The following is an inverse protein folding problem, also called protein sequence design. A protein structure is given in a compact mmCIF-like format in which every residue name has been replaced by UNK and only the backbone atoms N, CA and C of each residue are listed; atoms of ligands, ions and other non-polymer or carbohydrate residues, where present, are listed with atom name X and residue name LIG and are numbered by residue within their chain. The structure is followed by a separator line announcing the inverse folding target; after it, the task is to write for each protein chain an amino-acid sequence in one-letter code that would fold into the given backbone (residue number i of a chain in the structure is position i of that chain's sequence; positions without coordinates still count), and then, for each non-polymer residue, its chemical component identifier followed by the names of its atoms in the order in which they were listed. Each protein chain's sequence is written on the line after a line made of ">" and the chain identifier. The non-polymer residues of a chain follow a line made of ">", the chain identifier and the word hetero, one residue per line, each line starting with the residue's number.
data_IF_440517642301
#
_entry.id   IF_440517642301
#
_cell.length_a   1.000
_cell.length_b   1.000
_cell.length_c   1.000
_cell.angle_alpha   90.00
_cell.angle_beta   90.00
_cell.angle_gamma   90.00
#
_symmetry.space_group_name_H-M   'P 1'
#
loop_
_entity.id
_entity.type
_entity.pdbx_description
1 polymer ?
#
# COMPACT_ATOMS: atom_id res chain seq x y z
N UNK A 1 -13.22 1.56 20.96
CA UNK A 1 -14.19 2.69 21.08
C UNK A 1 -12.72 3.06 19.83
N UNK A 2 -11.35 3.29 20.39
CA UNK A 2 -10.00 4.24 19.73
C UNK A 2 -10.05 3.49 17.97
N UNK A 3 -9.73 2.40 18.13
CA UNK A 3 -9.79 1.55 16.91
C UNK A 3 -10.76 1.74 15.94
N UNK A 4 -12.30 2.01 16.29
CA UNK A 4 -13.24 2.10 14.87
C UNK A 4 -13.00 3.60 14.85
N UNK A 5 -13.12 4.45 15.70
CA UNK A 5 -12.88 6.15 15.07
C UNK A 5 -11.66 6.11 14.17
N UNK A 6 -10.65 5.75 14.76
CA UNK A 6 -9.07 5.33 14.16
C UNK A 6 -9.58 4.71 12.33
N UNK A 7 -10.00 3.57 12.63
CA UNK A 7 -10.10 3.11 11.17
C UNK A 7 -11.04 3.90 10.14
N UNK A 8 -12.18 4.42 10.67
CA UNK A 8 -13.80 5.29 9.75
C UNK A 8 -13.20 6.73 9.65
N UNK A 9 -12.09 7.12 10.39
CA UNK A 9 -10.68 8.49 10.13
C UNK A 9 -10.28 8.59 9.12
N UNK A 10 -9.35 7.33 9.21
CA UNK A 10 -8.65 6.98 8.04
C UNK A 10 -8.94 6.54 6.63
N UNK A 11 -9.93 5.73 6.54
CA UNK A 11 -10.29 5.24 5.34
C UNK A 11 -11.16 6.31 4.78
N UNK A 12 -12.03 7.75 5.73
CA UNK A 12 -12.68 8.96 4.94
C UNK A 12 -11.42 9.74 4.65
N UNK A 13 -10.20 9.79 5.60
CA UNK A 13 -9.32 10.46 4.53
C UNK A 13 -8.64 10.04 3.53
N UNK A 14 -8.38 9.16 3.52
CA UNK A 14 -7.95 7.99 2.25
C UNK A 14 -8.96 8.29 1.24
N UNK A 15 -10.01 8.39 1.33
CA UNK A 15 -11.57 8.26 0.74
C UNK A 15 -11.53 9.56 -0.13
N UNK A 16 -11.42 10.54 0.73
CA UNK A 16 -11.32 12.15 0.30
C UNK A 16 -9.62 12.88 -0.41
N UNK A 17 -8.48 11.79 -0.06
CA UNK A 17 -7.41 12.35 -1.31
C UNK A 17 -7.77 11.45 -2.14
N UNK A 18 -8.09 10.26 -2.52
CA UNK A 18 -8.27 9.64 -3.70
C UNK A 18 -9.65 10.16 -4.46
N UNK A 19 -10.51 11.20 -4.11
CA UNK A 19 -11.71 12.00 -5.14
C UNK A 19 -11.00 12.90 -6.37
N UNK A 20 -9.68 13.15 -5.97
CA UNK A 20 -9.60 14.22 -7.06
C UNK A 20 -9.11 13.52 -8.31
N UNK A 21 -8.67 12.50 -7.83
CA UNK A 21 -8.39 11.45 -9.21
C UNK A 21 -9.45 10.49 -9.68
N UNK A 22 -10.44 9.76 -9.06
CA UNK A 22 -11.56 8.94 -9.60
C UNK A 22 -12.49 9.60 -10.14
N UNK A 23 -12.83 11.12 -9.60
CA UNK A 23 -13.79 12.17 -9.98
C UNK A 23 -13.53 12.68 -11.09
N UNK A 24 -12.31 12.73 -11.24
CA UNK A 24 -11.80 13.23 -12.53
C UNK A 24 -12.11 12.30 -13.77
N UNK A 25 -11.78 10.98 -13.72
CA UNK A 25 -11.76 9.92 -14.40
C UNK A 25 -13.01 9.45 -14.75
N UNK A 26 -14.08 9.15 -13.78
CA UNK A 26 -15.22 8.40 -13.75
C UNK A 26 -16.66 9.87 -13.28
N UNK A 27 -16.44 10.83 -13.01
CA UNK A 27 -17.66 11.73 -12.69
C UNK A 27 -17.66 11.36 -11.33
N UNK A 28 -19.61 11.11 -10.95
CA UNK A 28 -19.59 10.86 -10.02
C UNK A 28 -19.67 9.73 -9.51
N UNK A 29 -19.58 8.49 -9.95
CA UNK A 29 -19.29 7.56 -9.60
C UNK A 29 -17.75 6.89 -9.20
N UNK A 30 -16.84 7.91 -9.20
CA UNK A 30 -15.43 7.91 -8.79
C UNK A 30 -15.69 8.50 -6.88
N UNK A 31 -16.67 8.82 -6.72
CA UNK A 31 -16.96 8.73 -5.25
C UNK A 31 -16.91 7.39 -4.54
N UNK A 32 -17.62 6.49 -5.19
CA UNK A 32 -18.25 4.97 -4.81
C UNK A 32 -16.86 4.91 -5.06
N UNK A 33 -15.75 4.36 -6.24
CA UNK A 33 -14.37 3.97 -6.35
C UNK A 33 -13.09 4.34 -5.11
N UNK A 34 -13.42 6.02 -4.94
CA UNK A 34 -12.34 6.39 -3.74
C UNK A 34 -13.17 5.71 -2.39
N UNK A 35 -14.36 5.79 -1.82
CA UNK A 35 -14.44 5.00 -0.95
C UNK A 35 -14.01 3.66 -0.82
N UNK A 36 -14.07 2.99 -2.01
CA UNK A 36 -14.43 1.43 -2.21
C UNK A 36 -12.38 1.47 -2.10
N UNK A 37 -11.68 2.03 -2.49
CA UNK A 37 -10.32 1.67 -2.97
C UNK A 37 -9.45 2.24 -1.58
N UNK A 38 -10.08 3.22 -0.99
CA UNK A 38 -9.45 3.41 0.58
C UNK A 38 -9.89 2.32 1.37
N UNK A 39 -10.93 1.63 1.58
CA UNK A 39 -11.42 0.58 2.31
C UNK A 39 -10.52 -0.34 1.92
N UNK A 40 -10.51 -0.64 0.57
CA UNK A 40 -9.71 -1.80 0.27
C UNK A 40 -8.25 -1.74 0.55
N UNK A 41 -7.81 -0.64 0.56
CA UNK A 41 -6.07 -0.24 0.68
C UNK A 41 -5.67 -0.82 2.18
N UNK A 42 -6.38 0.18 3.26
CA UNK A 42 -6.27 -0.27 3.99
C UNK A 42 -6.61 -1.50 4.76
N UNK A 43 -7.43 -1.90 4.80
CA UNK A 43 -8.18 -3.39 5.14
C UNK A 43 -6.83 -4.42 4.65
N UNK A 44 -6.09 -3.92 3.23
CA UNK A 44 -5.01 -4.53 2.77
C UNK A 44 -5.36 -5.99 2.27
N UNK A 45 -6.37 -5.60 1.37
CA UNK A 45 -7.74 -6.74 0.60
C UNK A 45 -7.31 -7.02 -0.75
N UNK A 46 -6.58 -5.43 -1.34
CA UNK A 46 -6.22 -5.74 -3.17
C UNK A 46 -7.48 -5.56 -3.73
N UNK A 47 -8.31 -5.79 -3.50
CA UNK A 47 -9.78 -5.50 -4.33
C UNK A 47 -9.75 -4.34 -4.89
N UNK A 48 -10.59 -4.86 -6.34
CA UNK A 48 -10.30 -3.18 -7.31
C UNK A 48 -11.55 -3.39 -7.78
N UNK A 49 -12.01 -2.31 -8.40
CA UNK A 49 -13.56 -2.21 -9.10
C UNK A 49 -13.45 -1.20 -10.40
N UNK A 50 -12.06 -1.39 -11.21
CA UNK A 50 -11.67 -1.04 -11.90
C UNK A 50 -11.66 -1.67 -13.21
N UNK A 51 -12.08 -3.16 -13.59
CA UNK A 51 -12.15 -3.97 -14.47
C UNK A 51 -13.36 -3.51 -15.33
N UNK A 52 -13.39 -3.84 -16.34
CA UNK A 52 -14.06 -3.78 -17.51
C UNK A 52 -14.31 -5.34 -18.25
N UNK A 53 -15.35 -5.74 -19.04
CA UNK A 53 -15.55 -6.96 -19.33
C UNK A 53 -14.49 -7.49 -20.58
N UNK A 54 -13.99 -6.13 -20.90
CA UNK A 54 -12.58 -6.67 -22.16
C UNK A 54 -11.46 -7.05 -21.61
N UNK A 55 -11.30 -6.19 -20.25
CA UNK A 55 -10.36 -6.72 -19.35
C UNK A 55 -10.34 -6.33 -18.02
N UNK A 56 -10.49 -7.33 -17.32
CA UNK A 56 -11.06 -8.22 -15.98
C UNK A 56 -10.08 -7.68 -14.81
N UNK A 57 -8.84 -7.95 -15.62
CA UNK A 57 -7.68 -7.92 -13.99
C UNK A 57 -6.51 -7.13 -14.21
N UNK A 58 -6.84 -5.38 -14.42
CA UNK A 58 -6.90 -4.48 -14.83
C UNK A 58 -6.06 -3.81 -13.55
N UNK A 59 -6.47 -4.11 -11.90
CA UNK A 59 -5.71 -3.75 -11.43
C UNK A 59 -5.60 -1.96 -11.49
N UNK A 60 -4.85 -1.41 -10.49
CA UNK A 60 -4.31 0.16 -10.66
C UNK A 60 -2.57 0.08 -11.41
N UNK A 61 -2.93 -0.67 -12.64
CA UNK A 61 -1.80 -0.58 -13.80
C UNK A 61 -2.42 0.66 -14.54
N UNK A 62 -3.21 1.06 -14.56
CA UNK A 62 -3.72 2.48 -15.27
C UNK A 62 -3.03 3.19 -14.90
N UNK A 63 -2.96 3.51 -13.80
CA UNK A 63 -3.04 4.48 -12.55
C UNK A 63 -1.12 4.48 -12.10
N UNK A 64 -0.64 3.67 -12.58
CA UNK A 64 0.99 3.15 -12.52
C UNK A 64 1.81 4.46 -12.41
N UNK A 65 1.70 5.56 -12.80
CA UNK A 65 2.23 6.51 -13.55
C UNK A 65 1.49 7.90 -12.68
N UNK A 66 0.61 7.77 -11.60
CA UNK A 66 -0.02 8.76 -10.90
C UNK A 66 0.57 8.60 -9.49
N UNK A 67 1.26 9.72 -9.42
CA UNK A 67 1.90 10.07 -8.04
C UNK A 67 1.13 9.63 -6.56
N UNK A 68 0.43 10.95 -7.42
CA UNK A 68 -0.84 11.05 -5.38
C UNK A 68 -1.58 9.85 -5.44
N UNK A 69 -2.60 9.17 -6.20
CA UNK A 69 -2.78 7.66 -5.89
C UNK A 69 -1.97 6.90 -5.03
N UNK A 70 -0.91 6.98 -5.89
CA UNK A 70 -0.08 5.60 -5.77
C UNK A 70 0.70 5.82 -4.03
N UNK A 71 0.82 6.96 -3.37
CA UNK A 71 1.39 7.75 -2.54
C UNK A 71 -0.06 7.42 -1.25
N UNK A 72 -0.88 7.62 -1.82
CA UNK A 72 -2.29 7.78 -0.94
C UNK A 72 -2.41 5.94 -0.43
N UNK A 73 -2.70 5.19 -1.55
CA UNK A 73 -2.89 4.02 -1.26
C UNK A 73 -1.77 3.09 -0.56
N UNK A 74 -0.31 3.65 -0.87
CA UNK A 74 0.72 3.18 -0.19
C UNK A 74 0.87 3.26 1.29
N UNK A 75 0.44 4.31 1.46
CA UNK A 75 -0.18 4.70 3.01
C UNK A 75 -1.00 4.26 3.52
N UNK A 76 -2.05 3.95 3.00
CA UNK A 76 -3.30 3.02 3.86
C UNK A 76 -2.71 1.65 3.94
N UNK A 77 -2.37 1.17 2.78
CA UNK A 77 -1.47 -0.33 3.12
C UNK A 77 -0.30 0.04 4.35
N UNK A 78 0.51 0.76 4.57
CA UNK A 78 1.41 0.65 5.61
C UNK A 78 0.61 0.61 7.12
N UNK A 79 -0.19 1.95 6.60
CA UNK A 79 -1.01 2.15 8.19
C UNK A 79 -2.10 1.00 8.69
N UNK A 80 -2.47 0.13 8.02
CA UNK A 80 -3.18 -0.89 8.03
C UNK A 80 -2.39 -2.23 8.52
N UNK A 81 -1.46 -2.12 8.05
CA UNK A 81 -0.48 -3.07 8.37
C UNK A 81 0.53 -3.40 9.51
N UNK A 82 0.77 -1.53 9.76
CA UNK A 82 1.81 -1.58 11.35
C UNK A 82 0.87 -1.97 12.59
N UNK A 83 -0.51 -2.44 12.69
CA UNK A 83 -1.25 -2.87 13.79
C UNK A 83 -1.86 -1.86 14.58
N UNK A 84 -3.04 -2.37 15.39
CA UNK A 84 -3.42 -1.25 16.31
C UNK A 84 -2.50 -0.82 17.63
N UNK A 85 -1.76 -1.50 18.03
CA UNK A 85 -1.12 -1.27 19.08
C UNK A 85 0.20 -0.54 18.82
N UNK A 86 0.56 -0.70 17.58
CA UNK A 86 1.54 0.76 17.52
C UNK A 86 0.80 1.79 17.05
N UNK A 87 -0.80 2.12 16.85
CA UNK A 87 -1.10 3.09 16.70
C UNK A 87 -0.97 3.93 17.75
N UNK A 88 -2.04 2.83 18.54
CA UNK A 88 -1.87 3.31 20.12
C UNK A 88 -0.45 4.09 20.84
N UNK A 89 0.64 3.35 20.83
CA UNK A 89 1.82 3.69 21.02
C UNK A 89 2.13 5.01 20.16
N UNK A 90 1.58 5.21 18.84
CA UNK A 90 2.33 6.39 18.22
C UNK A 90 1.36 7.60 18.31
N UNK A 91 -0.30 7.11 19.08
CA UNK A 91 -1.05 8.10 19.46
C UNK A 91 -0.76 8.67 20.49
N UNK A 92 -0.65 8.01 21.97
CA UNK A 92 0.05 8.01 23.24
C UNK A 92 1.28 8.69 23.52
N UNK A 93 2.11 8.60 22.53
CA UNK A 93 3.63 8.70 22.85
C UNK A 93 4.20 10.21 21.73
N UNK A 94 3.60 10.35 20.45
CA UNK A 94 3.84 10.93 19.72
C UNK A 94 5.15 10.51 18.86
N UNK A 95 5.86 11.57 18.95
CA UNK A 95 7.19 11.02 17.99
C UNK A 95 8.43 10.77 19.20
N UNK A 96 7.50 10.46 20.34
CA UNK A 96 8.79 10.05 20.87
C UNK A 96 9.43 8.38 20.99
N UNK A 97 10.18 8.33 20.03
CA UNK A 97 9.97 6.87 19.78
C UNK A 97 10.47 6.06 20.69
N UNK A 98 11.44 6.53 21.59
CA UNK A 98 12.63 5.77 22.92
C UNK A 98 11.44 5.36 23.89
N UNK A 99 9.80 5.69 23.92
CA UNK A 99 9.02 5.76 24.47
C UNK A 99 8.05 4.52 24.45
N UNK A 100 8.18 3.89 22.94
CA UNK A 100 7.38 2.88 22.34
C UNK A 100 7.82 1.74 23.29
N UNK A 101 6.47 0.93 22.84
CA UNK A 101 7.09 -0.57 22.97
C UNK A 101 7.87 -1.01 22.65
N UNK A 102 8.59 -2.37 22.89
CA UNK A 102 9.67 -3.10 22.31
C UNK A 102 8.76 -4.04 20.89
N UNK A 103 7.74 -4.24 21.01
CA UNK A 103 7.16 -4.48 19.17
C UNK A 103 6.76 -3.77 18.77
N UNK A 104 6.03 -2.57 19.14
CA UNK A 104 6.08 -1.45 18.09
C UNK A 104 7.39 -0.82 17.35
N UNK A 105 8.46 -0.94 18.08
CA UNK A 105 9.65 -0.91 17.79
C UNK A 105 10.29 -1.38 16.59
N UNK A 106 10.19 -2.83 17.02
CA UNK A 106 10.45 -3.81 16.28
C UNK A 106 9.50 -3.77 15.00
N UNK A 107 8.22 -4.15 15.22
CA UNK A 107 7.00 -3.21 13.92
C UNK A 107 7.87 -2.43 13.10
N UNK A 108 7.80 -1.27 13.79
CA UNK A 108 8.18 0.04 12.97
C UNK A 108 9.52 -0.12 11.99
N UNK A 109 10.75 -0.45 12.80
CA UNK A 109 11.73 -1.08 12.03
C UNK A 109 11.84 -1.77 11.08
N UNK A 110 11.03 -3.19 11.06
CA UNK A 110 11.39 -4.32 10.19
C UNK A 110 10.27 -3.74 9.15
N UNK A 111 8.86 -3.37 9.37
CA UNK A 111 8.13 -2.53 8.18
C UNK A 111 9.12 -1.88 7.51
N UNK A 112 9.84 -0.79 7.76
CA UNK A 112 10.86 0.33 7.48
C UNK A 112 11.78 -0.99 6.03
N UNK A 113 12.42 -2.37 7.17
CA UNK A 113 13.57 -2.99 6.11
C UNK A 113 13.02 -3.38 5.18
N UNK A 114 11.17 -3.91 5.69
CA UNK A 114 10.68 -4.94 4.43
C UNK A 114 9.94 -3.92 3.12
N UNK A 115 10.14 -2.80 3.14
CA UNK A 115 9.68 -1.51 2.62
C UNK A 115 11.31 -1.12 1.67
N UNK A 116 12.17 -0.60 1.97
CA UNK A 116 12.91 0.17 1.62
C UNK A 116 14.20 -1.16 0.68
N UNK A 117 14.34 -2.00 1.98
CA UNK A 117 15.64 -3.15 0.78
C UNK A 117 14.97 -3.82 -0.58
N UNK A 118 13.66 -4.29 -0.71
CA UNK A 118 13.24 -4.63 -1.84
C UNK A 118 12.87 -3.67 -2.82
N UNK A 119 12.19 -2.24 -2.76
CA UNK A 119 12.34 -1.35 -3.09
C UNK A 119 13.63 -1.09 -4.22
N UNK A 120 14.84 -1.22 -3.20
CA UNK A 120 15.99 -0.64 -3.86
C UNK A 120 16.36 -1.82 -4.73
N UNK A 121 16.02 -2.81 -4.75
CA UNK A 121 16.22 -4.55 -5.09
C UNK A 121 15.70 -4.29 -6.91
N UNK A 122 14.22 -3.55 -6.50
CA UNK A 122 13.44 -3.77 -7.75
C UNK A 122 13.60 -2.42 -8.53
N UNK A 123 14.14 -1.58 -7.72
CA UNK A 123 14.88 -0.52 -8.29
C UNK A 123 15.77 -0.76 -9.67
N UNK A 124 16.96 -1.06 -9.28
CA UNK A 124 17.54 -1.88 -9.80
C UNK A 124 17.80 -2.52 -10.68
N UNK A 125 17.21 -3.96 -10.37
CA UNK A 125 17.39 -5.23 -11.15
C UNK A 125 15.74 -5.07 -11.87
N UNK A 126 14.64 -4.38 -11.52
CA UNK A 126 13.74 -4.64 -12.24
C UNK A 126 12.88 -4.03 -13.35
N UNK A 127 12.63 -2.76 -12.86
CA UNK A 127 12.39 -1.55 -13.77
C UNK A 127 13.40 -0.75 -14.45
N UNK A 128 14.70 -1.01 -15.04
CA UNK A 128 15.33 -0.55 -15.43
C UNK A 128 14.71 0.54 -16.65
N UNK A 129 14.20 -0.51 -17.46
CA UNK A 129 13.76 0.43 -18.72
C UNK A 129 12.72 1.57 -18.35
N UNK A 130 12.62 1.77 -17.05
CA UNK A 130 11.37 2.87 -17.12
C UNK A 130 11.99 4.32 -16.88
N UNK A 131 11.32 5.48 -16.75
CA UNK A 131 12.15 7.20 -16.41
C UNK A 131 11.75 6.76 -14.87
N UNK A 132 12.85 7.57 -14.64
CA UNK A 132 13.70 7.48 -12.88
C UNK A 132 12.12 7.55 -12.33
N UNK A 133 11.60 8.60 -12.43
CA UNK A 133 10.46 8.91 -11.54
C UNK A 133 8.92 7.77 -11.50
N UNK A 134 9.08 7.23 -12.55
CA UNK A 134 7.93 6.27 -12.86
C UNK A 134 8.54 4.93 -12.02
N UNK A 135 9.97 5.04 -12.49
CA UNK A 135 10.81 3.35 -11.74
C UNK A 135 10.59 3.39 -10.09
N UNK A 136 11.01 4.69 -9.80
CA UNK A 136 11.03 4.91 -8.14
C UNK A 136 9.31 4.07 -7.27
N UNK A 137 8.18 5.01 -8.17
CA UNK A 137 7.37 5.16 -7.93
C UNK A 137 6.83 3.31 -7.72
N UNK A 138 7.46 2.22 -8.64
CA UNK A 138 6.76 1.24 -8.88
C UNK A 138 7.42 0.49 -7.86
N UNK A 139 8.72 0.55 -8.07
CA UNK A 139 9.74 0.01 -7.01
C UNK A 139 8.97 0.18 -5.56
N UNK A 140 8.57 1.23 -5.10
CA UNK A 140 7.96 1.44 -3.83
C UNK A 140 6.67 0.50 -3.65
N UNK A 141 5.74 1.00 -4.82
CA UNK A 141 4.74 0.25 -4.65
C UNK A 141 4.19 -1.52 -4.64
N UNK A 142 5.42 -1.80 -5.56
CA UNK A 142 5.57 -3.03 -5.66
C UNK A 142 5.98 -3.89 -3.84
N UNK A 143 6.81 -3.72 -3.46
CA UNK A 143 7.48 -3.55 -2.12
C UNK A 143 6.44 -3.70 -1.18
N UNK A 144 5.56 -2.93 -1.12
CA UNK A 144 4.59 -2.18 -0.34
C UNK A 144 3.31 -3.08 -0.59
N UNK A 145 2.91 -3.52 -1.56
CA UNK A 145 1.89 -4.13 -1.85
C UNK A 145 1.96 -6.08 -1.64
N UNK A 146 3.04 -6.02 -2.07
CA UNK A 146 3.35 -7.75 -1.59
C UNK A 146 3.22 -8.06 -0.10
N UNK A 147 3.04 -6.95 1.01
CA UNK A 147 2.79 -6.90 2.24
C UNK A 147 1.45 -7.47 2.67
N UNK A 148 0.86 -8.40 2.20
CA UNK A 148 -0.72 -8.77 1.93
C UNK A 148 -1.66 -7.65 1.34
N UNK A 149 -1.04 -6.92 0.76
CA UNK A 149 -2.29 -6.15 -0.28
C UNK A 149 -2.67 -6.26 -1.25
N UNK A 150 -1.74 -6.60 -2.20
CA UNK A 150 -2.23 -7.50 -3.36
C UNK A 150 -2.87 -6.99 -4.55
N UNK A 151 -2.75 -5.31 -4.30
CA UNK A 151 -3.32 -4.03 -5.42
C UNK A 151 -1.45 -4.54 -6.46
N UNK A 152 -2.04 -3.87 -7.96
CA UNK A 152 -1.03 -4.20 -8.68
C UNK A 152 -0.67 -3.34 -9.62
N UNK A 153 0.15 -2.57 -9.63
CA UNK A 153 0.48 -1.41 -10.83
C UNK A 153 1.25 -1.46 -11.67
N UNK A 154 1.88 -2.77 -11.71
CA UNK A 154 3.23 -3.07 -12.66
C UNK A 154 3.13 -4.62 -13.23
N UNK A 155 3.25 -5.08 -14.79
CA UNK A 155 3.43 -6.05 -15.16
C UNK A 155 4.69 -6.90 -14.67
N UNK A 156 3.86 -8.23 -13.55
CA UNK A 156 4.35 -8.94 -13.20
C UNK A 156 5.45 -10.08 -14.14
N UNK A 157 4.47 -10.33 -14.80
CA UNK A 157 5.15 -11.13 -16.54
C UNK A 157 6.46 -10.59 -17.05
N UNK A 158 6.73 -9.22 -16.70
CA UNK A 158 8.08 -8.97 -16.71
C UNK A 158 9.08 -8.61 -16.01
N UNK A 159 9.36 -9.19 -14.96
CA UNK A 159 9.90 -9.14 -13.75
C UNK A 159 10.96 -10.12 -13.93
N UNK A 160 11.88 -9.60 -13.24
CA UNK A 160 13.11 -10.67 -13.47
C UNK A 160 12.82 -12.32 -12.36
N UNK A 161 13.19 -13.38 -12.82
CA UNK A 161 12.51 -14.73 -11.51
C UNK A 161 12.92 -13.94 -10.20
N UNK A 162 14.77 -13.48 -10.38
CA UNK A 162 14.91 -13.42 -8.50
C UNK A 162 13.65 -12.31 -8.40
N UNK A 163 13.10 -11.07 -8.92
CA UNK A 163 12.46 -9.89 -8.39
C UNK A 163 10.85 -11.34 -8.06
N UNK A 164 10.62 -11.83 -8.77
CA UNK A 164 9.57 -12.63 -8.27
C UNK A 164 9.65 -13.52 -6.98
N UNK A 165 10.72 -14.14 -7.11
CA UNK A 165 11.42 -15.24 -5.95
C UNK A 165 11.07 -13.95 -4.72
N UNK A 166 11.77 -12.90 -4.49
CA UNK A 166 11.78 -11.87 -3.68
C UNK A 166 10.14 -11.47 -3.15
N UNK A 167 9.26 -11.14 -4.49
CA UNK A 167 7.93 -11.00 -4.05
C UNK A 167 7.20 -12.43 -3.17
N UNK A 168 7.33 -13.36 -3.48
CA UNK A 168 6.77 -14.58 -2.84
C UNK A 168 7.47 -14.78 -1.24
N UNK A 169 8.61 -14.50 -1.09
CA UNK A 169 9.42 -14.01 -0.07
C UNK A 169 9.02 -13.45 1.17
N UNK A 170 8.39 -12.13 0.52
CA UNK A 170 7.51 -11.18 0.95
C UNK A 170 5.80 -11.24 1.25
N UNK A 171 5.45 -11.96 0.48
CA UNK A 171 4.24 -12.32 0.47
C UNK A 171 4.01 -13.63 1.73
N UNK A 172 5.06 -14.08 2.15
CA UNK A 172 5.17 -14.89 3.57
C UNK A 172 5.04 -14.40 4.44
N UNK A 173 6.03 -12.98 4.46
CA UNK A 173 6.08 -12.24 5.84
C UNK A 173 4.99 -11.91 6.14
N UNK A 174 4.04 -11.78 5.44
CA UNK A 174 2.56 -11.26 5.74
C UNK A 174 2.89 -9.64 6.28
N UNK A 175 1.71 -9.40 7.36
CA UNK A 175 1.15 -7.82 8.26
C UNK A 175 1.92 -8.37 9.63
N UNK A 176 1.85 -6.89 10.19
CA UNK A 176 2.08 -7.39 11.55
C UNK A 176 0.96 -7.67 12.41
N UNK A 177 1.75 -8.07 13.56
CA UNK A 177 0.68 -8.79 15.13
C UNK A 177 -0.99 -7.88 14.88
N UNK A 178 -2.03 -8.23 15.36
CA UNK A 178 -3.00 -7.18 15.08
C UNK A 178 -3.70 -6.17 14.68
N UNK A 179 -2.86 -6.58 12.99
CA UNK A 179 -3.19 -5.12 11.80
C UNK A 179 -4.27 -5.88 11.22
N UNK A 180 -4.59 -5.06 10.17
CA UNK A 180 -5.70 -5.21 9.20
C UNK A 180 -5.29 -6.10 8.14
N UNK A 181 -3.94 -6.48 7.80
CA UNK A 181 -3.39 -7.45 6.81
C UNK A 181 -3.45 -9.17 7.82
N UNK A 182 -4.58 -9.68 8.01
CA UNK A 182 -4.45 -11.15 8.57
C UNK A 182 -3.19 -11.66 9.46
#
# INVERSE_FOLDING_TARGET
>A
KFILRGTFLIEGIGAVLLLPVFCRDFGIKGIWMSIFHSISAFCNAGFDILGTADNTFVSLSGYAGNFWLNIVIMLLIIIGGIGFLTWDDVYTNKLRFKRYRMQSKIILLTTAILIFVPAIFFFVCDFGQVSIGKRTLLSLFQSVTTRTAGFNTADLSSMTEVGQAIMILLMLMGGSPSSTAG
#
